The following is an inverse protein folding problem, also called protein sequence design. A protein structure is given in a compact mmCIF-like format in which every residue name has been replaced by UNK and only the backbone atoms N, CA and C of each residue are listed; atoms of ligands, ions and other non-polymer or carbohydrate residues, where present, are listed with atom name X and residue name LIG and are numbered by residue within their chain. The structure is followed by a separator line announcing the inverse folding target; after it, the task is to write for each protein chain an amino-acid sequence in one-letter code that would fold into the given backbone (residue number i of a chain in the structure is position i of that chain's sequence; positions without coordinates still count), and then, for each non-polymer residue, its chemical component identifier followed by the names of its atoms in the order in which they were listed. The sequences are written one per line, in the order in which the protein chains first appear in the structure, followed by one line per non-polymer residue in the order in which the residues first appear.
data_IF_733716928570
#
_entry.id   IF_733716928570
#
_cell.length_a   1.000
_cell.length_b   1.000
_cell.length_c   1.000
_cell.angle_alpha   90.00
_cell.angle_beta   90.00
_cell.angle_gamma   90.00
#
_symmetry.space_group_name_H-M   'P 1'
#
loop_
_entity.id
_entity.type
_entity.pdbx_description
1 polymer ?
#
# COMPACT_ATOMS: atom_id res chain seq x y z
N UNK A 1 7.15 -14.87 -29.78
CA UNK A 1 6.81 -15.35 -27.87
C UNK A 1 5.82 -14.32 -27.74
N UNK A 2 5.13 -14.12 -27.24
CA UNK A 2 3.55 -13.63 -26.81
C UNK A 2 3.60 -12.67 -25.72
N UNK A 3 3.27 -11.44 -25.92
CA UNK A 3 2.67 -10.43 -24.48
C UNK A 3 2.39 -10.93 -23.44
N UNK A 4 2.14 -12.21 -22.97
CA UNK A 4 1.48 -13.09 -22.03
C UNK A 4 2.30 -12.53 -21.35
N UNK A 5 4.00 -12.83 -21.65
CA UNK A 5 4.98 -12.70 -20.68
C UNK A 5 5.07 -11.64 -19.59
N UNK A 6 4.25 -10.53 -20.54
CA UNK A 6 4.40 -9.49 -19.08
C UNK A 6 3.45 -9.18 -17.65
N UNK A 7 2.67 -11.09 -17.77
CA UNK A 7 1.68 -11.46 -16.53
C UNK A 7 2.82 -11.75 -15.99
N UNK A 8 4.17 -11.44 -15.89
CA UNK A 8 5.14 -12.04 -14.87
C UNK A 8 5.59 -11.20 -13.82
N UNK A 9 4.31 -10.28 -13.61
CA UNK A 9 4.21 -9.48 -12.01
C UNK A 9 3.02 -9.83 -11.60
N UNK A 10 3.39 -10.85 -10.41
CA UNK A 10 2.64 -10.96 -8.87
C UNK A 10 1.26 -9.59 -8.64
N UNK A 11 -0.04 -10.76 -9.01
CA UNK A 11 -1.01 -10.06 -8.84
C UNK A 11 -0.78 -9.37 -7.52
N UNK A 12 -1.65 -8.09 -7.09
CA UNK A 12 -1.42 -7.56 -5.88
C UNK A 12 -1.94 -8.82 -4.85
N UNK A 13 -2.51 -9.55 -4.28
CA UNK A 13 -2.44 -10.97 -3.64
C UNK A 13 -1.14 -10.86 -3.72
N UNK A 14 -0.34 -11.66 -4.35
CA UNK A 14 1.08 -11.78 -4.05
C UNK A 14 2.14 -11.19 -3.28
N UNK A 15 2.31 -9.65 -3.76
CA UNK A 15 2.93 -8.80 -3.09
C UNK A 15 2.27 -8.65 -1.95
N UNK A 16 0.95 -8.70 -1.38
CA UNK A 16 0.37 -8.83 -0.09
C UNK A 16 0.77 -9.52 0.64
N UNK A 17 0.72 -11.00 0.40
CA UNK A 17 1.16 -12.60 0.96
C UNK A 17 2.82 -12.23 1.38
N UNK A 18 3.38 -11.46 0.70
CA UNK A 18 4.74 -11.32 0.64
C UNK A 18 5.25 -10.54 2.04
N UNK A 19 4.16 -9.55 2.02
CA UNK A 19 4.29 -8.23 2.87
C UNK A 19 3.48 -8.69 4.14
N UNK A 20 2.28 -9.12 4.16
CA UNK A 20 1.87 -10.34 5.66
C UNK A 20 2.71 -10.79 6.22
N UNK A 21 3.26 -11.70 5.66
CA UNK A 21 4.38 -12.88 6.00
C UNK A 21 5.42 -12.11 7.01
N UNK A 22 5.74 -10.93 6.03
CA UNK A 22 7.25 -10.02 6.68
C UNK A 22 6.67 -9.22 7.81
N UNK A 23 5.51 -8.69 7.88
CA UNK A 23 4.65 -8.10 9.07
C UNK A 23 4.70 -8.93 9.96
N UNK A 24 4.02 -10.40 10.00
CA UNK A 24 3.18 -10.72 11.45
C UNK A 24 4.75 -11.38 11.61
N UNK A 25 5.98 -11.79 10.95
CA UNK A 25 7.38 -11.83 11.71
C UNK A 25 7.54 -10.78 12.53
N UNK A 26 8.17 -9.34 12.26
CA UNK A 26 8.16 -8.22 12.21
C UNK A 26 7.52 -8.14 13.77
N UNK A 27 6.09 -8.06 13.55
CA UNK A 27 5.32 -7.60 14.49
C UNK A 27 5.46 -8.40 15.89
N UNK A 28 5.93 -10.10 15.48
CA UNK A 28 5.74 -10.66 16.51
C UNK A 28 7.28 -11.01 17.53
N UNK A 29 8.32 -10.43 16.44
CA UNK A 29 9.73 -10.75 16.96
C UNK A 29 10.20 -9.22 17.51
N UNK A 30 9.92 -8.17 16.67
CA UNK A 30 10.22 -6.76 16.76
C UNK A 30 9.64 -5.79 17.82
N UNK A 31 8.31 -5.92 17.09
CA UNK A 31 7.58 -5.22 17.44
C UNK A 31 6.98 -5.09 19.06
N UNK A 32 6.22 -6.53 19.24
CA UNK A 32 5.63 -6.59 20.34
C UNK A 32 6.92 -7.26 21.41
N UNK A 33 8.03 -7.20 21.08
CA UNK A 33 9.08 -7.31 21.93
C UNK A 33 9.47 -5.77 22.47
N UNK A 34 9.46 -4.89 22.10
CA UNK A 34 9.36 -3.50 22.07
C UNK A 34 10.96 -3.27 21.50
N UNK A 35 11.23 -4.17 20.75
CA UNK A 35 12.67 -4.04 20.07
C UNK A 35 12.94 -3.03 18.63
N UNK A 36 11.26 -2.33 18.12
CA UNK A 36 11.43 -1.90 17.29
C UNK A 36 12.06 -0.39 17.28
N UNK A 37 12.17 0.19 18.19
CA UNK A 37 13.05 1.39 18.65
C UNK A 37 12.71 2.05 17.48
N UNK A 38 11.89 2.66 17.25
CA UNK A 38 10.81 3.57 16.17
C UNK A 38 10.93 3.42 14.93
N UNK A 39 11.71 2.23 13.86
CA UNK A 39 12.04 1.90 12.73
C UNK A 39 10.77 0.79 12.61
N UNK A 40 10.52 0.74 11.20
CA UNK A 40 9.25 0.37 10.49
C UNK A 40 10.49 -1.31 10.35
N UNK A 41 9.44 -2.21 9.79
CA UNK A 41 9.77 -3.08 9.52
C UNK A 41 9.25 -3.67 7.70
N UNK A 42 9.77 -4.27 6.96
CA UNK A 42 8.95 -4.83 5.69
C UNK A 42 8.62 -3.69 4.74
N UNK A 43 9.45 -2.58 4.81
CA UNK A 43 8.93 -1.23 4.04
C UNK A 43 8.76 -1.65 2.25
N UNK A 44 9.82 -2.46 2.37
CA UNK A 44 9.97 -2.93 0.86
C UNK A 44 8.69 -3.79 0.23
N UNK A 45 8.63 -4.68 1.19
CA UNK A 45 7.18 -5.35 0.60
C UNK A 45 6.08 -4.30 0.96
N UNK A 46 5.94 -3.69 1.35
CA UNK A 46 4.50 -2.92 1.57
C UNK A 46 4.52 -2.28 1.25
N UNK A 47 5.55 -1.11 0.49
CA UNK A 47 5.58 -0.25 -1.38
C UNK A 47 5.11 -1.25 -2.05
N UNK A 48 5.65 -2.70 -2.56
CA UNK A 48 5.40 -3.24 -3.64
C UNK A 48 3.70 -3.87 -3.49
N UNK A 49 3.50 -4.18 -2.19
CA UNK A 49 1.99 -4.30 -2.04
C UNK A 49 1.47 -2.81 -2.27
N UNK A 50 1.28 -1.70 -1.70
CA UNK A 50 0.96 -0.59 -1.87
C UNK A 50 0.74 0.27 -3.37
N UNK A 51 1.93 -0.03 -4.23
CA UNK A 51 2.28 0.86 -5.29
C UNK A 51 0.87 -0.17 -6.51
N UNK A 52 1.04 -1.46 -6.05
CA UNK A 52 0.05 -2.40 -6.62
C UNK A 52 -1.38 -2.44 -6.63
N UNK A 53 -1.62 -2.38 -5.30
CA UNK A 53 -3.31 -1.70 -5.21
C UNK A 53 -3.50 -0.66 -5.06
N UNK A 54 -2.62 0.53 -5.08
CA UNK A 54 -3.21 1.96 -6.06
C UNK A 54 -3.02 1.90 -6.95
N UNK A 55 -2.52 1.30 -7.81
CA UNK A 55 -2.56 0.98 -9.07
C UNK A 55 -3.96 0.60 -9.70
N UNK A 56 -4.56 -0.44 -9.17
CA UNK A 56 -6.00 -0.96 -9.09
C UNK A 56 -7.05 0.10 -8.91
N UNK A 57 -6.74 0.31 -7.61
CA UNK A 57 -7.63 1.61 -7.20
C UNK A 57 -7.92 2.68 -8.39
N UNK A 58 -6.84 3.27 -8.40
CA UNK A 58 -6.85 4.36 -9.75
C UNK A 58 -7.63 3.87 -10.93
N UNK A 59 -7.28 2.80 -11.05
CA UNK A 59 -7.87 2.20 -12.43
C UNK A 59 -9.84 2.42 -12.71
N UNK A 60 -10.28 2.56 -11.33
CA UNK A 60 -11.63 2.20 -11.08
C UNK A 60 -11.70 3.93 -9.78
N UNK A 61 -11.56 5.17 -10.56
CA UNK A 61 -11.72 6.00 -9.96
C UNK A 61 -13.14 6.17 -9.05
N UNK A 62 -14.44 6.16 -9.98
CA UNK A 62 -15.38 6.10 -9.51
C UNK A 62 -15.44 5.35 -8.21
N UNK A 63 -15.54 4.03 -8.21
CA UNK A 63 -15.39 3.47 -7.51
C UNK A 63 -14.60 4.16 -5.96
N UNK A 64 -13.55 4.39 -5.98
CA UNK A 64 -12.72 5.55 -4.97
C UNK A 64 -13.18 6.85 -4.44
N UNK A 65 -13.83 7.54 -5.49
CA UNK A 65 -14.73 8.34 -4.88
C UNK A 65 -16.04 8.23 -4.34
N UNK A 66 -16.33 7.06 -4.39
CA UNK A 66 -17.82 6.51 -3.66
C UNK A 66 -17.50 5.87 -2.86
N UNK A 67 -16.07 5.79 -2.78
CA UNK A 67 -15.57 5.53 -0.96
C UNK A 67 -15.22 6.72 0.08
N UNK A 68 -14.50 7.42 -0.66
CA UNK A 68 -13.94 9.00 -0.06
C UNK A 68 -15.43 9.51 0.07
N UNK A 69 -16.78 9.55 -0.39
CA UNK A 69 -17.71 9.99 -0.14
C UNK A 69 -18.34 9.25 1.11
N UNK A 70 -18.56 8.76 1.83
CA UNK A 70 -18.74 7.66 2.94
C UNK A 70 -18.09 7.84 3.97
N UNK A 71 -16.68 8.51 3.87
CA UNK A 71 -15.66 9.00 4.66
C UNK A 71 -16.27 9.73 5.92
N UNK A 72 -15.44 9.44 7.19
CA UNK A 72 -16.00 10.66 7.98
C UNK A 72 -14.76 11.77 7.80
N UNK A 73 -15.48 13.09 7.83
CA UNK A 73 -14.87 14.25 6.79
C UNK A 73 -13.12 14.52 7.21
N UNK A 74 -13.23 14.29 8.64
CA UNK A 74 -11.80 14.29 9.12
C UNK A 74 -10.82 13.24 8.68
N UNK A 75 -11.39 12.24 8.31
CA UNK A 75 -10.05 10.98 7.31
C UNK A 75 -10.19 11.38 6.18
N UNK A 76 -11.30 12.07 5.39
CA UNK A 76 -11.06 12.80 4.15
C UNK A 76 -10.48 13.86 4.00
N UNK A 77 -10.00 14.14 4.54
CA UNK A 77 -9.36 15.42 4.56
C UNK A 77 -7.95 15.22 4.88
N UNK A 78 -7.89 14.31 5.76
CA UNK A 78 -5.89 13.37 5.94
C UNK A 78 -5.49 12.91 4.45
N UNK A 79 -6.87 12.16 4.42
CA UNK A 79 -6.28 11.19 3.10
C UNK A 79 -5.87 12.26 2.03
N UNK A 80 -6.54 13.49 1.59
CA UNK A 80 -6.99 14.11 0.31
C UNK A 80 -5.23 15.16 0.37
N UNK A 81 -5.03 15.45 1.85
CA UNK A 81 -3.36 15.95 1.97
C UNK A 81 -2.34 15.35 1.85
N UNK A 82 -2.44 13.60 2.35
CA UNK A 82 -1.19 12.83 1.90
C UNK A 82 -1.49 12.68 0.82
N UNK A 83 -2.44 12.64 -0.36
CA UNK A 83 -1.57 11.97 -1.50
C UNK A 83 -1.54 13.69 -2.36
N UNK A 84 -2.11 14.70 -2.39
CA UNK A 84 -1.70 15.91 -2.50
C UNK A 84 -0.13 15.84 -2.12
N UNK A 85 0.42 15.89 -0.79
CA UNK A 85 2.09 15.97 -0.32
C UNK A 85 3.08 14.34 -1.33
N UNK A 86 2.28 13.37 -1.37
CA UNK A 86 3.08 12.57 -2.16
C UNK A 86 2.91 12.86 -3.75
N UNK A 87 1.96 13.92 -4.38
CA UNK A 87 2.71 14.04 -5.79
C UNK A 87 3.40 15.32 -6.17
N UNK A 88 4.10 15.87 -4.94
CA UNK A 88 5.21 16.86 -5.11
C UNK A 88 6.54 16.46 -4.81
N UNK A 89 6.94 15.53 -4.31
CA UNK A 89 7.94 14.50 -4.55
C UNK A 89 8.41 13.75 -5.71
N UNK A 90 7.92 13.92 -7.18
CA UNK A 90 8.13 13.61 -8.30
C UNK A 90 8.38 14.89 -9.31
N UNK A 91 8.39 15.92 -8.97
CA UNK A 91 8.30 17.00 -10.26
C UNK A 91 9.83 18.28 -9.89
#
# INVERSE_FOLDING_TARGET
MTLQQRQRDSTCWQAKAMYDQCFDTWYTQVFLQRKAHGRMGCEKEYEAYTQCVMRELNSNKPLVESIKSVMQPEVKQRFETQTAASRQQDE
#
